data_IF_998493271780
#
_entry.id   IF_998493271780
#
_cell.length_a   1.000
_cell.length_b   1.000
_cell.length_c   1.000
_cell.angle_alpha   90.00
_cell.angle_beta   90.00
_cell.angle_gamma   90.00
#
_symmetry.space_group_name_H-M   'P 1'
#
loop_
_entity.id
_entity.type
_entity.pdbx_description
1 polymer ?
#
# COMPACT_ATOMS: atom_id res chain seq x y z
N UNK A 1 11.06 12.76 -1.41
CA UNK A 1 11.86 11.73 -0.54
C UNK A 1 10.74 10.72 0.09
N UNK A 2 10.98 9.75 0.34
CA UNK A 2 10.15 9.02 0.91
C UNK A 2 9.44 7.80 0.19
N UNK A 3 8.26 7.73 0.58
CA UNK A 3 7.57 6.40 -0.98
C UNK A 3 6.28 7.11 -0.57
N UNK A 4 5.26 6.52 -2.01
CA UNK A 4 4.28 6.87 -2.44
C UNK A 4 3.37 5.40 -2.78
N UNK A 5 2.01 5.50 -3.06
CA UNK A 5 1.27 4.86 -3.23
C UNK A 5 1.57 3.80 -4.76
N UNK A 6 1.78 2.43 -5.04
CA UNK A 6 2.37 2.30 -5.94
C UNK A 6 1.11 1.99 -6.83
N UNK A 7 0.92 2.57 -7.72
CA UNK A 7 -0.16 3.06 -9.38
C UNK A 7 -0.21 2.63 -10.19
N UNK A 8 -0.03 1.51 -10.57
CA UNK A 8 0.63 0.31 -12.12
C UNK A 8 -0.82 0.76 -13.13
N UNK A 9 -0.27 0.97 -14.59
CA UNK A 9 -0.87 1.94 -15.39
C UNK A 9 -2.33 0.66 -15.67
N UNK A 10 -3.39 0.49 -14.50
CA UNK A 10 -4.57 -0.26 -14.65
C UNK A 10 -5.40 0.47 -15.46
N UNK A 11 -6.70 0.13 -16.17
CA UNK A 11 -7.67 0.77 -17.19
C UNK A 11 -8.13 1.92 -15.72
N UNK A 12 -8.84 2.98 -15.85
CA UNK A 12 -9.15 3.49 -14.93
C UNK A 12 -9.11 4.02 -13.78
N UNK A 13 -7.58 3.84 -13.43
CA UNK A 13 -6.98 3.72 -12.06
C UNK A 13 -6.97 4.95 -11.76
N UNK A 14 -6.43 5.75 -12.19
CA UNK A 14 -5.57 7.72 -12.24
C UNK A 14 -6.89 8.16 -12.78
N UNK A 15 -7.91 7.65 -13.16
CA UNK A 15 -8.88 8.61 -13.56
C UNK A 15 -9.89 8.42 -12.01
N UNK A 16 -10.21 7.82 -11.56
CA UNK A 16 -10.78 7.02 -10.14
C UNK A 16 -10.23 7.43 -8.71
N UNK A 17 -8.74 7.03 -8.93
CA UNK A 17 -8.20 6.94 -7.63
C UNK A 17 -8.14 8.40 -6.95
N UNK A 18 -8.32 8.41 -5.62
CA UNK A 18 -8.61 9.44 -4.54
C UNK A 18 -9.10 11.14 -5.47
N UNK A 19 -10.15 10.93 -5.92
CA UNK A 19 -10.54 12.16 -6.91
C UNK A 19 -11.62 12.59 -5.55
N UNK A 20 -11.97 14.09 -5.78
CA UNK A 20 -12.61 15.14 -4.76
C UNK A 20 -14.01 14.11 -5.52
N UNK A 21 -14.99 13.93 -4.42
CA UNK A 21 -15.85 13.34 -4.15
C UNK A 21 -16.34 12.19 -4.63
N UNK A 22 -14.78 11.40 -5.35
CA UNK A 22 -14.77 10.12 -5.45
C UNK A 22 -14.97 8.95 -3.89
N UNK A 23 -15.32 7.83 -4.48
CA UNK A 23 -15.36 6.52 -3.48
C UNK A 23 -14.18 5.16 -3.73
N UNK A 24 -12.90 5.94 -4.43
CA UNK A 24 -12.20 4.81 -4.68
C UNK A 24 -10.61 5.90 -4.42
N UNK A 25 -10.18 4.57 -3.07
CA UNK A 25 -8.67 5.34 -2.37
C UNK A 25 -7.35 5.08 -2.59
N UNK A 26 -6.44 5.50 -2.70
CA UNK A 26 -5.37 5.07 -2.18
C UNK A 26 -4.93 5.31 -0.76
N UNK A 27 -3.91 4.23 -0.18
CA UNK A 27 -4.06 4.69 1.48
C UNK A 27 -3.66 6.16 1.73
N UNK A 28 -2.88 6.61 1.02
CA UNK A 28 -2.69 8.34 1.41
C UNK A 28 -3.75 8.92 1.40
N UNK A 29 -4.75 8.77 0.10
CA UNK A 29 -6.42 9.13 0.08
C UNK A 29 -6.72 8.77 1.22
N UNK A 30 -7.25 7.54 1.86
CA UNK A 30 -7.76 6.85 3.26
C UNK A 30 -7.20 7.37 4.33
N UNK A 31 -6.12 7.75 4.26
CA UNK A 31 -5.29 8.98 5.51
C UNK A 31 -5.99 10.06 5.70
N UNK A 32 -5.82 11.06 4.36
CA UNK A 32 -6.34 11.97 4.61
C UNK A 32 -7.85 12.43 4.73
N UNK A 33 -8.38 11.31 4.46
CA UNK A 33 -9.61 11.35 4.54
C UNK A 33 -10.84 10.28 5.92
N UNK A 34 -9.54 9.67 6.51
CA UNK A 34 -9.82 8.89 7.75
C UNK A 34 -10.99 9.16 8.72
N UNK A 35 -11.44 10.39 9.08
CA UNK A 35 -12.21 11.14 9.81
C UNK A 35 -13.93 11.46 9.12
N UNK A 36 -13.35 11.15 7.64
CA UNK A 36 -15.16 11.66 6.64
C UNK A 36 -15.63 9.82 6.67
N UNK A 37 -15.25 9.08 7.02
CA UNK A 37 -16.02 7.46 6.95
C UNK A 37 -16.48 7.48 8.54
N UNK A 38 -17.51 6.86 8.31
CA UNK A 38 -18.77 6.58 9.83
C UNK A 38 -17.87 5.61 10.19
N UNK A 39 -18.49 5.87 11.22
CA UNK A 39 -17.98 4.87 12.65
C UNK A 39 -19.48 3.81 12.82
N UNK A 40 -20.27 3.36 11.86
CA UNK A 40 -20.82 2.25 11.89
C UNK A 40 -21.31 2.43 10.44
N UNK A 41 -20.68 0.86 9.57
CA UNK A 41 -20.75 0.62 8.05
C UNK A 41 -21.47 -0.26 7.60
N UNK A 42 -22.30 -0.72 9.13
CA UNK A 42 -23.10 -2.05 8.48
C UNK A 42 -24.15 -1.96 7.15
N UNK A 43 -23.91 -3.05 6.53
CA UNK A 43 -24.58 -3.16 5.42
C UNK A 43 -23.72 -2.32 4.02
N UNK A 44 -22.54 -1.50 4.77
CA UNK A 44 -21.56 -1.07 3.57
C UNK A 44 -20.23 -2.14 2.58
N UNK A 45 -20.26 -1.92 1.60
CA UNK A 45 -19.61 -2.91 1.24
C UNK A 45 -18.17 -2.13 0.73
N UNK A 46 -17.43 -2.79 0.96
CA UNK A 46 -15.71 -2.33 1.31
C UNK A 46 -14.89 -3.54 0.48
N UNK A 47 -14.56 -3.09 -0.78
CA UNK A 47 -13.48 -3.82 -1.63
C UNK A 47 -11.67 -3.07 -1.40
N UNK A 48 -10.94 -4.28 -0.90
CA UNK A 48 -9.70 -3.99 -0.78
C UNK A 48 -8.74 -4.78 -1.98
N UNK A 49 -8.21 -4.01 -2.76
CA UNK A 49 -7.45 -4.59 -3.77
C UNK A 49 -5.71 -4.24 -3.14
N UNK A 50 -5.24 -5.77 -3.00
CA UNK A 50 -4.37 -5.92 -2.68
C UNK A 50 -3.77 -6.55 -0.78
N UNK A 51 -3.33 -7.79 -0.91
CA UNK A 51 -3.64 -8.89 0.52
C UNK A 51 -2.11 -8.53 1.37
N UNK A 52 -1.39 -7.61 1.06
CA UNK A 52 -0.14 -7.25 1.62
C UNK A 52 -0.70 -6.27 2.84
N UNK A 53 0.31 -6.14 3.65
CA UNK A 53 0.13 -5.44 4.91
C UNK A 53 -0.86 -4.18 4.88
N UNK A 54 -0.64 -3.23 4.33
CA UNK A 54 -1.34 -2.01 3.92
C UNK A 54 -2.74 -1.90 3.34
N UNK A 55 -3.08 -3.28 2.90
CA UNK A 55 -4.07 -3.75 2.43
C UNK A 55 -4.77 -4.61 3.80
N UNK A 56 -4.07 -5.25 4.66
CA UNK A 56 -5.05 -5.90 5.98
C UNK A 56 -5.50 -4.63 7.36
N UNK A 57 -4.07 -3.52 6.58
CA UNK A 57 -4.45 -1.97 7.67
C UNK A 57 -5.72 -1.80 7.13
N UNK A 58 -6.10 -1.75 6.28
CA UNK A 58 -7.73 -1.15 5.84
C UNK A 58 -8.51 -1.93 5.91
N UNK A 59 -8.52 -3.15 6.08
CA UNK A 59 -9.52 -4.14 6.65
C UNK A 59 -9.75 -4.01 7.86
N UNK A 60 -8.52 -4.25 8.88
CA UNK A 60 -8.86 -3.96 10.12
C UNK A 60 -9.64 -2.69 10.40
N UNK A 61 -9.34 -1.46 10.08
CA UNK A 61 -10.30 -0.48 9.91
C UNK A 61 -12.04 -0.09 9.87
N UNK A 62 -11.93 -1.03 8.77
CA UNK A 62 -13.25 -1.15 8.25
C UNK A 62 -14.12 -2.18 9.07
N UNK A 63 -13.28 -3.52 9.70
CA UNK A 63 -13.63 -4.20 10.23
C UNK A 63 -14.72 -4.17 11.47
N UNK A 64 -13.71 -2.99 12.20
CA UNK A 64 -13.83 -2.28 13.19
C UNK A 64 -15.44 -1.79 13.42
N UNK A 65 -15.94 -1.46 12.03
CA UNK A 65 -16.98 -0.17 11.54
C UNK A 65 -18.15 -1.53 11.02
N UNK A 66 -18.08 -2.79 11.27
CA UNK A 66 -19.11 -3.80 10.85
C UNK A 66 -19.51 -3.49 9.33
N UNK A 67 -18.29 -3.28 8.55
CA UNK A 67 -18.64 -3.27 7.06
C UNK A 67 -18.27 -4.92 6.52
N UNK A 68 -19.20 -5.13 5.19
CA UNK A 68 -19.25 -5.88 4.32
C UNK A 68 -17.88 -6.07 3.69
N UNK A 69 -16.72 -7.16 4.07
CA UNK A 69 -15.45 -6.79 3.32
C UNK A 69 -15.24 -7.53 2.33
N UNK A 70 -14.73 -7.23 1.19
CA UNK A 70 -13.89 -8.12 0.18
C UNK A 70 -12.55 -7.95 0.04
N UNK A 71 -11.76 -8.43 0.37
CA UNK A 71 -10.22 -9.19 0.01
C UNK A 71 -9.68 -9.33 -1.48
N UNK A 72 -9.22 -8.63 -2.25
CA UNK A 72 -8.55 -9.22 -3.65
C UNK A 72 -7.12 -9.26 -3.58
N UNK A 73 -6.85 -10.19 -3.56
CA UNK A 73 -5.09 -10.45 -3.72
C UNK A 73 -5.08 -11.39 -5.27
N UNK A 74 -3.83 -11.38 -5.93
CA UNK A 74 -3.06 -11.83 -6.86
C UNK A 74 -2.96 -13.54 -6.60
N UNK A 75 -1.84 -12.68 -5.74
CA UNK A 75 -1.41 -14.59 -5.61
C UNK A 75 -2.35 -15.42 -4.27
N UNK A 76 -1.53 -16.75 -4.14
CA UNK A 76 -2.57 -17.56 -3.79
C UNK A 76 -2.52 -17.63 -2.30
N UNK A 77 -2.22 -16.49 -1.47
CA UNK A 77 -2.20 -15.93 -0.04
C UNK A 77 -2.09 -14.38 0.45
N UNK A 78 -2.99 -14.48 0.96
CA UNK A 78 -2.93 -12.77 1.52
C UNK A 78 -2.15 -13.29 2.53
N UNK A 79 -1.06 -11.92 3.36
CA UNK A 79 -0.29 -11.27 4.16
C UNK A 79 1.09 -12.53 4.01
N UNK A 80 1.56 -12.34 2.93
CA UNK A 80 2.40 -13.55 2.42
C UNK A 80 3.88 -12.95 3.08
N UNK A 81 3.63 -11.52 3.23
CA UNK A 81 5.27 -11.10 3.72
C UNK A 81 4.93 -10.51 5.35
N UNK A 82 4.15 -11.24 5.89
CA UNK A 82 3.71 -10.50 7.51
C UNK A 82 4.62 -11.75 7.59
N UNK A 83 4.90 -11.50 9.07
CA UNK A 83 5.55 -12.26 10.29
C UNK A 83 4.68 -13.70 10.52
N UNK A 84 4.93 -15.13 10.84
CA UNK A 84 3.57 -15.83 11.70
C UNK A 84 3.03 -15.32 12.49
N UNK A 85 3.12 -14.34 13.32
CA UNK A 85 2.26 -14.12 14.73
C UNK A 85 1.35 -12.98 14.02
N UNK A 86 1.64 -11.89 13.37
CA UNK A 86 1.04 -11.10 12.72
C UNK A 86 0.00 -11.57 11.68
N UNK A 87 0.28 -12.75 10.80
CA UNK A 87 -0.56 -13.47 9.64
C UNK A 87 -1.57 -14.26 10.84
N UNK A 88 -1.12 -14.80 11.50
CA UNK A 88 -2.33 -15.67 12.26
C UNK A 88 -3.04 -14.47 13.37
N UNK A 89 -2.88 -13.64 13.66
CA UNK A 89 -3.74 -12.62 13.82
C UNK A 89 -4.76 -11.95 12.94
N UNK A 90 -4.49 -11.88 11.40
CA UNK A 90 -4.95 -11.03 10.37
C UNK A 90 -5.90 -12.16 10.13
N UNK A 91 -5.40 -13.60 10.09
CA UNK A 91 -6.12 -14.61 9.64
C UNK A 91 -7.24 -14.67 10.55
N UNK A 92 -7.43 -14.81 11.94
CA UNK A 92 -8.47 -14.74 12.70
C UNK A 92 -9.09 -13.64 12.73
N UNK A 93 -8.89 -12.49 12.88
CA UNK A 93 -9.46 -10.76 11.99
C UNK A 93 -10.61 -11.37 11.25
N UNK A 94 -10.35 -11.89 9.91
CA UNK A 94 -10.81 -12.05 9.11
C UNK A 94 -11.70 -12.96 8.84
N UNK A 95 -11.70 -13.89 10.14
CA UNK A 95 -12.35 -15.22 9.98
C UNK A 95 -13.77 -14.75 11.20
N UNK A 96 -13.39 -13.84 12.14
CA UNK A 96 -14.20 -13.41 12.94
C UNK A 96 -14.89 -12.44 12.40
N UNK A 97 -14.98 -11.38 11.70
CA UNK A 97 -15.77 -10.33 11.12
C UNK A 97 -16.40 -10.82 9.38
N UNK A 98 -15.91 -12.13 9.00
CA UNK A 98 -16.40 -12.63 7.61
C UNK A 98 -16.09 -11.90 6.60
N UNK A 99 -14.53 -11.67 6.09
CA UNK A 99 -13.90 -11.00 5.61
C UNK A 99 -13.60 -11.68 3.60
N UNK A 100 -14.66 -11.28 2.74
CA UNK A 100 -14.50 -12.19 1.90
C UNK A 100 -13.18 -12.25 1.18
N UNK A 101 -12.08 -13.56 1.20
CA UNK A 101 -10.68 -13.14 0.63
C UNK A 101 -11.03 -14.15 -0.66
N UNK A 102 -10.68 -13.26 -1.60
CA UNK A 102 -10.18 -13.65 -3.37
C UNK A 102 -8.83 -13.57 -3.25
N UNK A 103 -8.39 -14.57 -3.70
CA UNK A 103 -7.34 -15.04 -3.81
C UNK A 103 -6.92 -15.69 -5.78
N UNK A 104 -5.86 -15.42 -5.72
CA UNK A 104 -5.55 -15.36 -7.29
C UNK A 104 -6.88 -14.67 -7.93
N UNK A 105 -7.19 -13.60 -7.70
CA UNK A 105 -7.28 -12.52 -8.30
C UNK A 105 -6.70 -12.02 -8.90
N UNK A 106 -6.71 -11.11 -10.00
CA UNK A 106 -6.22 -9.83 -10.18
C UNK A 106 -6.94 -8.83 -11.08
N UNK A 107 -6.84 -7.60 -10.13
CA UNK A 107 -7.63 -6.35 -10.72
C UNK A 107 -7.42 -5.73 -12.65
N UNK A 108 -8.33 -5.88 -12.78
CA UNK A 108 -8.55 -5.29 -14.71
C UNK A 108 -8.36 -3.91 -14.56
N UNK A 109 -9.26 -3.71 -14.19
CA UNK A 109 -10.28 -1.90 -13.93
C UNK A 109 -10.70 -1.87 -12.97
N UNK A 110 -10.69 -0.63 -12.69
CA UNK A 110 -11.12 0.75 -11.76
C UNK A 110 -12.28 1.22 -12.75
N UNK A 111 -13.70 1.26 -11.64
CA UNK A 111 -14.99 1.89 -12.47
C UNK A 111 -15.26 2.85 -11.13
N UNK A 112 -16.29 3.80 -11.00
CA UNK A 112 -16.34 4.89 -10.01
C UNK A 112 -17.02 3.74 -8.36
N UNK A 113 -17.68 2.45 -9.22
CA UNK A 113 -18.79 1.86 -7.82
C UNK A 113 -18.08 0.32 -7.68
N UNK A 114 -17.06 0.15 -8.89
CA UNK A 114 -17.17 -1.67 -9.03
C UNK A 114 -15.54 -1.56 -9.36
N UNK A 115 -14.54 -2.68 -8.69
CA UNK A 115 -13.95 -2.92 -9.52
C UNK A 115 -14.01 -4.71 -11.23
N UNK A 116 -13.82 -4.41 -11.47
CA UNK A 116 -13.21 -5.56 -12.78
C UNK A 116 -12.22 -6.38 -12.46
N UNK A 117 -12.66 -7.34 -11.64
CA UNK A 117 -11.60 -8.51 -11.69
C UNK A 117 -11.26 -9.91 -12.24
N UNK A 118 -10.46 -10.54 -12.19
CA UNK A 118 -10.00 -12.05 -12.69
C UNK A 118 -9.60 -12.71 -12.04
N UNK A 119 -10.43 -13.92 -11.68
CA UNK A 119 -9.99 -14.96 -10.82
C UNK A 119 -10.28 -16.20 -12.18
N UNK A 120 -10.26 -17.61 -11.38
CA UNK A 120 -9.87 -18.96 -11.67
C UNK A 120 -11.41 -18.76 -13.29
N UNK A 121 -12.47 -18.76 -12.56
CA UNK A 121 -13.61 -18.90 -13.05
C UNK A 121 -13.84 -17.67 -14.55
N UNK A 122 -12.68 -16.63 -14.60
CA UNK A 122 -13.09 -15.62 -15.33
C UNK A 122 -13.22 -14.19 -14.87
N UNK A 123 -13.43 -12.95 -15.78
CA UNK A 123 -13.89 -11.72 -15.17
C UNK A 123 -14.99 -11.46 -14.74
N UNK A 124 -15.01 -10.82 -13.59
CA UNK A 124 -16.57 -10.97 -12.89
C UNK A 124 -16.17 -8.40 -12.26
N UNK A 125 -17.40 -8.65 -12.29
CA UNK A 125 -17.16 -6.89 -11.48
C UNK A 125 -18.06 -7.28 -9.64
N UNK A 126 -16.70 -6.73 -8.79
CA UNK A 126 -16.29 -6.86 -7.73
C UNK A 126 -17.61 -5.04 -7.23
N UNK A 127 -18.74 -5.08 -6.81
CA UNK A 127 -19.53 -3.68 -6.30
C UNK A 127 -18.74 -3.74 -4.99
N UNK A 128 -18.76 -2.26 -4.94
CA UNK A 128 -18.16 -1.48 -3.56
C UNK A 128 -19.24 -0.02 -3.61
N UNK A 129 -19.13 0.60 -1.86
CA UNK A 129 -19.17 1.59 -1.48
C UNK A 129 -18.37 2.28 -1.37
N UNK A 130 -17.08 1.65 -0.86
CA UNK A 130 -15.82 2.40 -0.51
C UNK A 130 -14.57 1.48 -1.70
N UNK A 131 -13.95 1.70 -2.41
CA UNK A 131 -13.06 0.89 -2.77
C UNK A 131 -11.49 1.21 -2.73
N UNK A 132 -10.64 0.25 -2.32
CA UNK A 132 -9.16 0.59 -1.90
C UNK A 132 -8.32 0.01 -2.49
N UNK A 133 -7.15 0.53 -3.29
CA UNK A 133 -6.25 0.33 -4.10
C UNK A 133 -4.60 -0.24 -3.45
N UNK A 134 -4.20 -1.27 -2.89
CA UNK A 134 -3.40 -1.14 -2.03
C UNK A 134 -2.01 -1.92 -2.35
N UNK A 135 -1.68 -1.44 -3.62
CA UNK A 135 -1.02 -2.67 -4.21
C UNK A 135 0.64 -2.20 -3.99
N UNK A 136 0.84 -1.73 -2.66
CA UNK A 136 2.30 -1.52 -2.34
C UNK A 136 2.55 0.03 -2.44
N UNK A 137 3.60 0.04 -1.95
CA UNK A 137 4.63 1.68 -2.07
C UNK A 137 5.64 1.95 -2.67
N UNK A 138 5.99 2.30 -3.62
CA UNK A 138 7.00 2.63 -4.19
C UNK A 138 7.70 3.92 -4.08
N UNK A 139 9.38 4.48 -3.80
CA UNK A 139 10.04 4.82 -3.73
C UNK A 139 10.21 6.18 -4.54
N UNK A 140 9.76 7.71 -4.01
CA UNK A 140 9.96 8.50 -4.70
C UNK A 140 11.43 9.06 -4.60
N UNK A 141 12.78 8.51 -5.50
CA UNK A 141 13.79 8.85 -5.64
C UNK A 141 13.75 10.04 -7.01
N UNK A 142 13.17 10.61 -7.06
CA UNK A 142 13.48 11.74 -7.95
C UNK A 142 14.47 12.66 -7.43
N UNK A 143 14.52 12.68 -6.48
CA UNK A 143 15.57 14.13 -5.53
C UNK A 143 17.08 13.82 -5.51
N UNK A 144 17.37 12.58 -5.53
CA UNK A 144 18.76 11.79 -5.26
C UNK A 144 19.38 12.08 -6.40
N UNK A 145 18.69 11.91 -7.71
CA UNK A 145 19.75 12.18 -8.71
C UNK A 145 20.25 13.68 -9.24
N UNK A 146 19.20 14.41 -8.78
CA UNK A 146 19.16 15.88 -8.85
C UNK A 146 20.01 16.48 -7.76
N UNK A 147 20.37 15.83 -7.07
CA UNK A 147 21.38 16.53 -5.92
C UNK A 147 22.75 15.94 -6.63
N UNK A 148 22.79 14.52 -6.72
CA UNK A 148 23.99 14.08 -7.48
C UNK A 148 24.93 15.24 -8.35
N UNK A 149 23.36 15.63 -9.63
CA UNK A 149 23.92 16.37 -10.59
C UNK A 149 24.18 17.88 -9.98
N UNK A 150 23.35 18.51 -9.04
CA UNK A 150 23.69 20.00 -8.08
C UNK A 150 25.17 20.08 -7.58
N UNK A 151 25.73 19.14 -7.22
CA UNK A 151 26.73 18.86 -6.13
C UNK A 151 28.02 17.80 -6.73
N UNK A 152 28.09 17.82 -8.30
CA UNK A 152 28.90 16.86 -8.86
C UNK A 152 30.52 17.18 -9.03
N UNK A 153 30.57 18.90 -8.86
CA UNK A 153 31.62 19.48 -8.48
C UNK A 153 32.25 19.90 -7.14
N UNK A 154 31.34 19.54 -5.81
CA UNK A 154 31.46 19.40 -4.92
C UNK A 154 32.28 18.17 -3.88
N UNK A 155 33.12 18.79 -3.08
CA UNK A 155 33.41 17.70 -2.11
C UNK A 155 32.60 16.97 -1.27
N UNK A 156 31.28 16.37 -1.59
CA UNK A 156 29.94 16.33 -0.65
C UNK A 156 29.87 14.48 -1.00
N UNK A 157 29.56 13.97 -0.24
CA UNK A 157 28.84 12.04 0.02
C UNK A 157 27.36 12.38 0.46
N UNK A 158 26.56 12.05 -0.72
CA UNK A 158 25.57 12.23 -0.76
C UNK A 158 25.00 10.95 -0.87
N UNK A 159 23.93 10.40 0.20
CA UNK A 159 23.81 9.16 0.52
C UNK A 159 22.13 9.04 0.94
N UNK A 160 21.69 8.27 -0.28
CA UNK A 160 19.79 7.91 -0.41
C UNK A 160 19.64 6.92 0.64
N UNK A 161 18.66 6.91 1.57
CA UNK A 161 18.58 5.69 2.76
C UNK A 161 17.23 5.79 2.98
N UNK A 162 16.50 4.72 3.22
CA UNK A 162 14.75 4.36 3.85
C UNK A 162 14.26 4.74 2.40
N UNK A 163 12.91 4.89 2.90
CA UNK A 163 12.10 4.79 1.94
C UNK A 163 11.83 5.52 0.17
N UNK A 164 13.26 6.66 0.12
CA UNK A 164 13.52 6.96 -0.36
C UNK A 164 13.96 6.50 -1.41
N UNK A 165 15.02 5.20 -1.04
CA UNK A 165 16.18 4.85 -1.79
C UNK A 165 15.21 3.46 -2.22
N UNK A 166 14.01 2.45 -1.63
CA UNK A 166 13.04 1.71 -1.40
C UNK A 166 12.33 1.62 -0.56
N UNK A 167 10.99 1.51 -0.98
CA UNK A 167 9.83 1.50 0.03
C UNK A 167 9.89 -0.06 0.78
N UNK A 168 10.42 0.10 2.71
CA UNK A 168 10.32 -0.75 3.50
C UNK A 168 9.76 -0.78 4.62
N UNK A 169 10.60 -1.58 5.53
CA UNK A 169 9.91 -1.78 6.89
C UNK A 169 10.73 -0.37 7.59
N UNK A 170 10.22 0.00 8.44
CA UNK A 170 10.95 1.10 9.15
C UNK A 170 12.11 0.73 9.98
N UNK A 171 12.71 -0.43 10.49
CA UNK A 171 13.62 -0.72 10.70
C UNK A 171 14.64 -0.97 9.73
N UNK A 172 14.26 -1.49 8.51
CA UNK A 172 15.45 -1.11 7.51
C UNK A 172 16.08 0.31 7.48
N UNK A 173 15.19 1.01 7.25
CA UNK A 173 15.40 2.81 7.14
C UNK A 173 16.56 3.00 8.55
N UNK A 174 16.33 2.83 9.73
CA UNK A 174 16.61 3.03 10.98
C UNK A 174 18.15 1.96 10.98
N UNK A 175 17.97 1.24 10.95
CA UNK A 175 19.47 0.53 10.11
C UNK A 175 20.39 1.03 9.50
N UNK A 176 19.57 1.75 8.63
CA UNK A 176 20.65 2.32 7.15
C UNK A 176 21.20 3.57 7.95
N UNK A 177 20.23 4.28 8.64
CA UNK A 177 20.90 5.49 9.12
C UNK A 177 21.45 5.31 10.36
N UNK A 178 21.73 4.07 11.26
CA UNK A 178 22.91 3.60 11.91
C UNK A 178 24.07 3.95 11.58
N UNK A 179 24.23 2.82 10.18
CA UNK A 179 25.22 2.66 9.79
C UNK A 179 26.01 3.48 8.84
N UNK A 180 25.23 4.83 8.66
CA UNK A 180 26.25 6.13 8.05
C UNK A 180 27.12 6.33 8.60
N UNK A 181 27.60 6.41 9.66
CA UNK A 181 28.82 6.70 10.15
C UNK A 181 30.01 5.70 9.62
N UNK A 182 29.73 3.95 10.03
CA UNK A 182 30.43 3.21 9.44
C UNK A 182 30.75 3.53 7.86
N UNK A 183 29.45 3.84 6.80
CA UNK A 183 29.90 3.64 5.15
C UNK A 183 30.96 5.11 5.26
N UNK A 184 30.72 6.11 5.89
CA UNK A 184 31.51 7.53 5.42
C UNK A 184 33.08 6.88 6.15
N UNK A 185 33.15 6.46 7.25
CA UNK A 185 34.66 5.74 7.70
C UNK A 185 35.06 5.10 6.96
N UNK A 186 34.33 4.38 6.19
CA UNK A 186 35.06 3.10 4.86
C UNK A 186 35.25 4.38 3.99
N UNK A 187 34.89 5.02 3.42
CA UNK A 187 34.88 6.18 2.63
C UNK A 187 36.11 6.94 2.79
N UNK A 188 36.93 7.06 3.67
CA UNK A 188 37.20 8.01 4.48
C UNK A 188 37.13 9.93 4.41
N UNK A 189 35.59 9.66 4.74
CA UNK A 189 35.21 11.18 5.10
C UNK A 189 34.84 11.37 6.81
N UNK A 190 35.72 10.32 7.85
CA UNK A 190 35.87 10.36 9.11
C UNK A 190 37.17 9.54 9.24
N UNK A 191 37.41 10.42 10.21
CA UNK A 191 38.84 9.72 10.88
C UNK A 191 38.66 8.79 11.83
#
# INVERSE_FOLDING_TARGET
TGSGPLLPPIKGLMDNIDKEGGNVYSILGMINHINDFPEDLEGKKIAVIGGGAVGLDVVEFFAARKADISIVEMMDQIGRDLDPVTKNDMKCQMKTHGVHQLTQTALQEVKEHSFLVKGSDGSYELPFDYGFVCLGMRAKGQLYPQLLDAFADDDVEILNIGDSQRARRIIDGTMEGRNILYHLTQRGYLD
#
